data_IF_752614379529
#
_entry.id   IF_752614379529
#
_cell.length_a   1.000
_cell.length_b   1.000
_cell.length_c   1.000
_cell.angle_alpha   90.00
_cell.angle_beta   90.00
_cell.angle_gamma   90.00
#
_symmetry.space_group_name_H-M   'P 1'
#
loop_
_entity.id
_entity.type
_entity.pdbx_description
1 polymer ?
#
# COMPACT_ATOMS: atom_id res chain seq x y z
N UNK A 1 11.43 23.68 -8.08
CA UNK A 1 12.54 22.09 -7.35
C UNK A 1 11.10 21.24 -7.71
N UNK A 2 10.80 19.86 -8.53
CA UNK A 2 9.77 19.13 -7.90
C UNK A 2 10.17 18.51 -6.92
N UNK A 3 9.20 18.32 -5.97
CA UNK A 3 8.60 17.52 -4.86
C UNK A 3 9.08 16.14 -4.86
N UNK A 4 9.13 15.24 -4.32
CA UNK A 4 9.40 14.13 -4.58
C UNK A 4 8.18 13.02 -4.13
N UNK A 5 7.75 12.55 -5.12
CA UNK A 5 6.14 12.04 -5.26
C UNK A 5 6.04 10.34 -5.35
N UNK A 6 5.28 9.89 -5.19
CA UNK A 6 4.81 8.39 -5.33
C UNK A 6 3.11 8.08 -5.97
N UNK A 7 3.59 7.06 -6.24
CA UNK A 7 2.22 6.41 -6.85
C UNK A 7 1.94 4.66 -6.01
N UNK A 8 1.27 4.75 -5.38
CA UNK A 8 1.25 3.14 -4.47
C UNK A 8 -0.35 3.02 -4.64
N UNK A 9 -0.54 1.56 -4.18
CA UNK A 9 -1.75 0.98 -4.24
C UNK A 9 -1.70 0.23 -2.61
N UNK A 10 -2.76 -0.08 -1.38
CA UNK A 10 -2.71 -0.52 -0.77
C UNK A 10 -3.67 -1.45 -0.19
N UNK A 11 -3.89 -2.03 0.97
CA UNK A 11 -4.95 -3.09 1.62
C UNK A 11 -4.33 -2.81 2.67
N UNK A 12 -5.61 -2.49 3.50
CA UNK A 12 -6.53 -2.42 4.94
C UNK A 12 -6.92 -3.32 5.40
N UNK A 13 -6.36 -3.71 6.66
CA UNK A 13 -6.81 -4.88 7.34
C UNK A 13 -7.11 -4.64 8.58
N UNK A 14 -7.96 -5.70 9.62
CA UNK A 14 -7.55 -5.27 10.81
C UNK A 14 -6.43 -6.19 11.84
N UNK A 15 -6.29 -7.13 11.07
CA UNK A 15 -4.92 -8.36 11.63
C UNK A 15 -3.69 -8.41 11.25
N UNK A 16 -3.10 -8.59 11.83
CA UNK A 16 -1.89 -9.25 11.28
C UNK A 16 -1.05 -10.14 10.80
N UNK A 17 -2.42 -10.74 10.95
CA UNK A 17 -2.76 -12.56 10.40
C UNK A 17 -3.33 -12.22 8.94
N UNK A 18 -4.22 -11.47 9.15
CA UNK A 18 -5.04 -11.66 7.63
C UNK A 18 -3.78 -10.86 6.89
N UNK A 19 -2.91 -10.14 7.04
CA UNK A 19 -2.46 -8.87 6.39
C UNK A 19 -1.27 -10.15 5.95
N UNK A 20 -0.77 -10.94 6.60
CA UNK A 20 0.15 -11.65 6.10
C UNK A 20 -0.27 -13.05 4.82
N UNK A 21 -1.46 -13.58 5.45
CA UNK A 21 -2.08 -14.24 4.73
C UNK A 21 -2.21 -14.04 3.38
N UNK A 22 -3.04 -12.55 3.56
CA UNK A 22 -2.84 -11.80 1.79
C UNK A 22 -2.18 -12.22 0.84
N UNK A 23 -0.31 -11.42 1.94
CA UNK A 23 0.91 -10.69 0.91
C UNK A 23 0.91 -12.40 0.61
N UNK A 24 0.78 -13.47 1.04
CA UNK A 24 1.37 -14.90 0.66
C UNK A 24 0.70 -15.03 -0.50
N UNK A 25 -0.21 -14.45 -0.78
CA UNK A 25 -1.09 -14.76 -2.01
C UNK A 25 -1.09 -13.85 -3.07
N UNK A 26 -0.09 -12.96 -3.04
CA UNK A 26 -0.42 -11.59 -3.83
C UNK A 26 1.41 -11.91 -4.92
N UNK A 27 1.35 -12.28 -6.07
CA UNK A 27 2.41 -12.01 -6.76
C UNK A 27 2.63 -10.75 -7.65
N UNK A 28 1.05 -10.44 -8.24
CA UNK A 28 1.43 -9.35 -9.09
C UNK A 28 0.45 -8.26 -8.61
N UNK A 29 0.70 -7.06 -9.14
CA UNK A 29 -0.03 -5.67 -9.05
C UNK A 29 -1.51 -6.38 -9.27
N UNK A 30 -2.13 -6.98 -10.52
CA UNK A 30 -3.51 -7.65 -10.79
C UNK A 30 -4.16 -8.35 -9.63
N UNK A 31 -3.86 -9.11 -9.23
CA UNK A 31 -4.14 -9.51 -8.10
C UNK A 31 -4.03 -8.86 -6.55
N UNK A 32 -2.96 -8.18 -6.65
CA UNK A 32 -3.30 -7.44 -5.52
C UNK A 32 -4.22 -6.36 -5.91
N UNK A 33 -4.46 -5.88 -6.43
CA UNK A 33 -6.04 -5.11 -6.88
C UNK A 33 -7.29 -5.66 -6.51
N UNK A 34 -7.38 -7.12 -7.00
CA UNK A 34 -8.22 -8.38 -6.52
C UNK A 34 -8.48 -7.97 -5.25
N UNK A 35 -7.55 -8.36 -4.66
CA UNK A 35 -7.97 -8.32 -3.20
C UNK A 35 -7.79 -6.93 -2.34
N UNK A 36 -7.38 -6.22 -2.70
CA UNK A 36 -8.12 -5.11 -2.18
C UNK A 36 -9.77 -4.43 -2.19
N UNK A 37 -9.77 -4.79 -3.41
CA UNK A 37 -11.23 -4.53 -3.69
C UNK A 37 -11.90 -5.55 -3.13
N UNK A 38 -11.67 -6.52 -2.63
CA UNK A 38 -12.36 -7.63 -1.57
C UNK A 38 -12.48 -7.33 -0.13
N UNK A 39 -11.21 -7.38 0.37
CA UNK A 39 -10.89 -7.43 1.69
C UNK A 39 -10.18 -6.36 2.35
N UNK A 40 -10.42 -4.91 1.18
CA UNK A 40 -9.50 -3.56 2.02
C UNK A 40 -10.76 -2.87 2.59
N UNK A 41 -9.96 -2.23 4.18
CA UNK A 41 -11.55 -2.17 4.89
C UNK A 41 -11.00 -0.12 4.36
N UNK A 42 -10.40 -0.23 3.45
CA UNK A 42 -10.23 1.80 2.69
C UNK A 42 -11.12 1.94 1.56
N UNK A 43 -11.45 2.85 1.69
CA UNK A 43 -12.56 3.27 0.47
C UNK A 43 -11.83 3.21 -0.56
N UNK A 44 -10.24 3.50 -1.08
CA UNK A 44 -9.59 3.18 -1.69
C UNK A 44 -9.47 1.75 -2.95
N UNK A 45 -10.25 0.73 -1.67
CA UNK A 45 -11.01 -0.48 -2.31
C UNK A 45 -11.98 -0.19 -3.89
N UNK A 46 -12.19 0.66 -3.69
CA UNK A 46 -13.05 0.69 -5.24
C UNK A 46 -12.04 0.86 -6.95
N UNK A 47 -10.77 1.24 -6.61
CA UNK A 47 -9.93 1.36 -6.97
C UNK A 47 -8.59 0.73 -7.39
N UNK A 48 -9.09 -0.26 -6.62
CA UNK A 48 -7.89 -1.91 -6.56
C UNK A 48 -6.82 -1.23 -5.59
N UNK A 49 -6.92 -0.51 -4.77
CA UNK A 49 -6.37 0.19 -3.45
C UNK A 49 -5.67 1.56 -4.04
N UNK A 50 -5.85 1.84 -5.14
CA UNK A 50 -4.75 2.95 -5.61
C UNK A 50 -5.18 4.25 -5.09
N UNK A 51 -3.75 4.77 -4.33
CA UNK A 51 -4.55 5.80 -3.87
C UNK A 51 -3.86 7.18 -4.48
N UNK A 52 -3.81 7.26 -5.71
CA UNK A 52 -3.02 8.11 -7.00
C UNK A 52 -1.78 8.62 -6.66
N UNK A 53 -1.46 9.78 -6.83
CA UNK A 53 0.00 10.27 -6.93
C UNK A 53 0.16 11.09 -5.26
N UNK A 54 0.84 11.13 -4.66
CA UNK A 54 0.94 11.85 -3.35
C UNK A 54 2.58 12.33 -2.69
N UNK A 55 2.38 13.34 -2.13
CA UNK A 55 3.54 13.65 -1.74
C UNK A 55 4.45 13.33 -0.54
N UNK A 56 5.81 13.17 -0.08
CA UNK A 56 6.26 12.53 0.56
C UNK A 56 5.85 13.49 1.86
N UNK A 57 5.32 13.04 3.42
CA UNK A 57 5.03 13.55 4.03
C UNK A 57 3.51 13.75 4.10
N UNK A 58 2.50 13.31 3.04
CA UNK A 58 1.24 13.56 2.96
C UNK A 58 0.65 12.48 3.80
N UNK A 59 1.22 11.02 4.15
CA UNK A 59 0.58 9.91 4.19
C UNK A 59 1.06 9.52 5.63
N UNK A 60 0.53 8.70 6.89
CA UNK A 60 1.15 8.86 8.81
C UNK A 60 2.56 8.20 7.98
N UNK A 61 3.30 8.40 9.34
CA UNK A 61 4.72 8.06 9.05
C UNK A 61 5.20 6.70 9.06
N UNK A 62 4.47 6.03 9.52
CA UNK A 62 4.21 4.75 9.24
C UNK A 62 4.92 3.84 7.58
N UNK A 63 3.73 4.45 6.96
CA UNK A 63 3.37 4.47 5.65
C UNK A 63 3.98 4.86 4.81
N UNK A 64 4.33 6.24 4.84
CA UNK A 64 5.72 7.66 4.70
C UNK A 64 6.99 6.69 4.34
N UNK A 65 7.63 6.30 5.71
CA UNK A 65 8.61 5.83 5.99
C UNK A 65 8.41 4.61 4.25
N UNK A 66 7.63 3.38 4.57
CA UNK A 66 8.05 2.44 4.10
C UNK A 66 7.90 2.22 2.40
N UNK A 67 6.39 3.69 2.37
CA UNK A 67 7.20 3.79 0.01
C UNK A 67 8.02 4.33 -0.15
N UNK A 68 9.32 5.05 0.91
CA UNK A 68 10.12 5.18 0.07
C UNK A 68 11.64 4.61 0.32
N UNK A 69 11.51 3.55 1.16
CA UNK A 69 12.16 2.16 0.96
C UNK A 69 11.94 1.26 0.43
N UNK A 70 10.53 0.82 -0.09
CA UNK A 70 10.37 -0.32 -0.76
C UNK A 70 11.19 -0.36 -1.94
N UNK A 71 11.10 -1.50 -2.78
CA UNK A 71 11.19 -1.86 -3.62
C UNK A 71 9.91 -1.59 -4.90
N UNK A 72 9.88 -0.78 -6.13
CA UNK A 72 8.79 -0.62 -7.22
C UNK A 72 8.60 -1.87 -7.30
N UNK A 73 7.02 -1.84 -7.57
CA UNK A 73 6.56 -3.07 -7.71
C UNK A 73 6.53 -4.66 -7.10
N UNK A 74 6.97 -4.15 -5.57
CA UNK A 74 6.90 -5.46 -4.69
C UNK A 74 5.96 -4.95 -3.76
N UNK A 75 4.93 -6.03 -2.99
CA UNK A 75 4.09 -5.87 -1.83
C UNK A 75 5.15 -5.94 -0.56
N UNK A 76 4.24 -5.35 0.51
CA UNK A 76 5.14 -4.58 1.75
C UNK A 76 5.60 -5.85 2.42
N UNK A 77 6.11 -6.13 3.80
CA UNK A 77 5.42 -6.84 5.08
C UNK A 77 4.70 -5.91 5.47
N UNK A 78 3.68 -6.73 6.28
CA UNK A 78 2.77 -6.13 6.71
C UNK A 78 3.13 -4.73 7.61
N UNK A 79 2.52 -3.24 7.54
CA UNK A 79 3.04 -1.88 8.09
C UNK A 79 1.71 -1.69 9.38
N UNK A 80 1.97 -1.51 10.39
CA UNK A 80 0.93 -1.14 11.65
C UNK A 80 1.32 0.45 11.25
N UNK A 81 -0.14 0.94 11.32
CA UNK A 81 -0.80 2.07 11.58
C UNK A 81 -1.47 2.17 12.60
N UNK A 82 -2.29 3.49 12.90
CA UNK A 82 -3.53 3.49 14.40
C UNK A 82 -4.58 2.91 13.16
N UNK A 83 -4.67 2.89 11.62
CA UNK A 83 -5.87 2.29 11.60
C UNK A 83 -6.25 0.96 11.49
N UNK A 84 -4.79 0.15 11.14
CA UNK A 84 -4.77 -1.44 11.38
C UNK A 84 -3.72 -1.97 10.63
N UNK A 85 -3.21 -2.55 9.54
CA UNK A 85 -1.97 -3.41 8.99
C UNK A 85 -2.34 -2.91 7.62
N UNK A 86 -1.64 -2.59 6.86
CA UNK A 86 -1.21 -2.25 5.56
C UNK A 86 -0.27 -2.64 4.64
N UNK A 87 -1.10 -3.46 3.62
CA UNK A 87 0.03 -4.00 2.55
C UNK A 87 0.38 -2.73 1.45
N UNK A 88 1.56 -2.87 0.99
CA UNK A 88 2.00 -1.56 -0.05
C UNK A 88 2.19 -2.39 -1.00
N UNK A 89 2.28 -1.20 -1.73
CA UNK A 89 2.99 -2.02 -3.09
C UNK A 89 3.09 -0.08 -4.09
N UNK A 90 4.17 -0.26 -4.11
CA UNK A 90 4.71 1.35 -5.14
C UNK A 90 5.27 0.80 -6.48
N UNK A 91 4.03 1.62 -6.95
CA UNK A 91 4.03 1.15 -8.95
C UNK A 91 4.79 2.37 -9.18
N UNK A 92 4.95 3.75 -8.96
CA UNK A 92 5.85 4.61 -9.34
C UNK A 92 6.70 5.80 -8.34
N UNK A 93 7.42 6.21 -8.30
CA UNK A 93 8.41 6.97 -7.10
C UNK A 93 9.44 7.77 -8.53
N UNK A 94 9.53 9.39 -7.52
CA UNK A 94 10.12 10.32 -8.19
C UNK A 94 10.83 10.85 -7.03
N UNK A 95 12.23 10.54 -6.97
CA UNK A 95 13.16 11.30 -6.07
C UNK A 95 13.64 12.92 -6.16
#
# INVERSE_FOLDING_TARGET
MVQPSARASHILVKSKGEAVSLSSNISKLKEFQKYARKKSDCPSSQKGGDLGWFRKGQMVPEFDEAVWTLPLNSVSNPVKTQFGYHLLEVTSRTD
#
